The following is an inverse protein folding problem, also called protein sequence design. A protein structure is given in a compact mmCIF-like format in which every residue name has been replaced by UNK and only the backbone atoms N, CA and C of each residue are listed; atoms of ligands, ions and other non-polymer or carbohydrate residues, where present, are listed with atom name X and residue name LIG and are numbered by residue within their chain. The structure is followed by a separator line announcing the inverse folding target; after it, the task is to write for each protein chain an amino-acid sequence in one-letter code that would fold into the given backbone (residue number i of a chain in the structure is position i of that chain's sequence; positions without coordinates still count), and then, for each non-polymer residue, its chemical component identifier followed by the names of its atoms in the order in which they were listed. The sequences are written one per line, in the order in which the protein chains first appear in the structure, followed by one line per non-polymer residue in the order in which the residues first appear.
data_IF_174825365572
#
_entry.id   IF_174825365572
#
_cell.length_a   1.000
_cell.length_b   1.000
_cell.length_c   1.000
_cell.angle_alpha   90.00
_cell.angle_beta   90.00
_cell.angle_gamma   90.00
#
_symmetry.space_group_name_H-M   'P 1'
#
loop_
_entity.id
_entity.type
_entity.pdbx_description
1 polymer ?
#
# COMPACT_ATOMS: atom_id res chain seq x y z
N UNK A 1 23.74 27.01 5.92
CA UNK A 1 22.62 26.07 6.18
C UNK A 1 22.85 25.25 4.90
N UNK A 2 22.38 26.09 3.99
CA UNK A 2 22.76 25.38 2.09
C UNK A 2 23.79 24.39 1.80
N UNK A 3 25.09 24.70 2.75
CA UNK A 3 26.44 24.38 2.38
C UNK A 3 25.94 22.73 3.27
N UNK A 4 25.50 22.43 4.24
CA UNK A 4 25.38 21.78 5.37
C UNK A 4 24.64 20.71 5.13
N UNK A 5 23.19 21.02 3.94
CA UNK A 5 21.98 20.40 3.44
C UNK A 5 23.30 19.68 2.20
N UNK A 6 23.91 20.12 1.44
CA UNK A 6 24.39 19.45 -0.02
C UNK A 6 25.68 18.81 0.92
N UNK A 7 25.96 19.08 1.80
CA UNK A 7 27.03 17.46 2.52
C UNK A 7 26.25 16.31 3.16
N UNK A 8 25.25 16.62 3.57
CA UNK A 8 24.17 16.03 3.88
C UNK A 8 23.52 14.67 2.49
N UNK A 9 23.19 15.55 1.52
CA UNK A 9 22.62 14.60 0.35
C UNK A 9 23.99 14.11 -0.11
N UNK A 10 24.99 14.77 0.01
CA UNK A 10 26.28 13.96 -0.50
C UNK A 10 26.49 12.61 -0.35
N UNK A 11 26.44 13.02 1.14
CA UNK A 11 26.72 11.51 2.21
C UNK A 11 25.74 10.11 1.87
N UNK A 12 24.50 10.61 1.80
CA UNK A 12 23.28 10.09 1.61
C UNK A 12 23.25 8.99 0.58
N UNK A 13 23.79 9.91 -0.43
CA UNK A 13 24.35 9.55 -2.13
C UNK A 13 25.33 8.54 -2.05
N UNK A 14 25.99 8.73 -1.70
CA UNK A 14 27.42 7.70 -1.40
C UNK A 14 27.02 6.68 -0.55
N UNK A 15 26.03 6.87 0.72
CA UNK A 15 26.40 5.87 1.15
C UNK A 15 24.68 4.68 0.75
N UNK A 16 24.18 5.13 -0.63
CA UNK A 16 22.82 4.65 -1.21
C UNK A 16 23.29 3.93 -2.58
N UNK A 17 24.70 4.46 -2.75
CA UNK A 17 25.41 4.27 -4.19
C UNK A 17 25.18 2.23 -4.64
N UNK A 18 25.54 1.61 -3.15
CA UNK A 18 25.31 0.09 -3.29
C UNK A 18 23.99 -0.48 -3.79
N UNK A 19 23.00 0.39 -3.79
CA UNK A 19 21.94 -0.05 -3.25
C UNK A 19 21.00 0.57 -4.55
N UNK A 20 21.54 1.37 -6.08
CA UNK A 20 20.89 2.29 -6.80
C UNK A 20 19.92 0.97 -7.17
N UNK A 21 20.28 0.00 -8.18
CA UNK A 21 18.99 -0.91 -8.60
C UNK A 21 18.02 -1.28 -8.16
N UNK A 22 18.25 -1.08 -6.36
CA UNK A 22 17.16 -1.70 -5.51
C UNK A 22 16.29 -0.11 -5.45
N UNK A 23 16.85 1.39 -5.52
CA UNK A 23 16.24 2.30 -5.47
C UNK A 23 15.35 2.59 -6.91
N UNK A 24 15.91 2.02 -7.75
CA UNK A 24 15.07 2.36 -9.00
C UNK A 24 14.34 1.39 -9.24
N UNK A 25 14.01 0.27 -8.74
CA UNK A 25 13.08 -0.79 -8.93
C UNK A 25 12.06 -0.29 -7.70
N UNK A 26 12.16 0.08 -6.72
CA UNK A 26 10.92 0.59 -5.46
C UNK A 26 10.84 2.09 -5.94
N UNK A 27 10.96 2.22 -6.38
CA UNK A 27 10.68 3.87 -7.58
C UNK A 27 9.31 3.87 -8.59
N UNK A 28 9.40 2.38 -8.90
CA UNK A 28 8.32 1.82 -10.36
C UNK A 28 6.94 1.84 -9.18
N UNK A 29 7.11 1.61 -7.91
CA UNK A 29 5.76 2.06 -7.07
C UNK A 29 4.89 2.82 -6.86
N UNK A 30 3.93 3.07 -7.34
CA UNK A 30 3.16 4.24 -7.24
C UNK A 30 3.05 4.87 -6.09
N UNK A 31 3.09 6.25 -5.91
CA UNK A 31 3.72 7.00 -4.41
C UNK A 31 4.74 6.96 -3.87
N UNK A 32 5.46 5.89 -4.48
CA UNK A 32 7.33 5.88 -3.83
C UNK A 32 8.29 7.15 -4.63
N UNK A 33 8.62 7.96 -4.04
CA UNK A 33 9.54 9.07 -4.60
C UNK A 33 10.99 8.73 -4.26
N UNK A 34 11.98 9.03 -4.40
CA UNK A 34 13.15 8.51 -4.03
C UNK A 34 13.48 8.81 -2.74
N UNK A 35 13.21 9.82 -2.22
CA UNK A 35 13.23 10.30 -1.02
C UNK A 35 12.75 9.31 0.07
N UNK A 36 11.23 8.67 -0.66
CA UNK A 36 10.51 7.82 0.01
C UNK A 36 11.32 6.43 0.50
N UNK A 37 11.75 6.08 -0.92
CA UNK A 37 12.99 4.83 -0.77
C UNK A 37 14.00 4.54 0.00
N UNK A 38 14.86 6.24 0.22
CA UNK A 38 15.71 5.99 0.56
C UNK A 38 15.23 6.28 2.21
N UNK A 39 14.34 6.59 2.89
CA UNK A 39 13.79 6.27 4.23
C UNK A 39 13.47 5.08 4.71
N UNK A 40 12.63 4.40 3.28
CA UNK A 40 12.44 3.01 3.90
C UNK A 40 13.53 1.88 3.86
N UNK A 41 14.80 2.73 3.12
CA UNK A 41 15.91 1.37 3.22
C UNK A 41 17.08 1.67 4.35
N UNK A 42 16.74 3.58 4.88
CA UNK A 42 17.56 3.56 6.01
C UNK A 42 16.65 2.91 7.47
N UNK A 43 14.96 2.94 7.03
CA UNK A 43 14.42 2.16 8.46
C UNK A 43 14.71 0.58 8.64
N UNK A 44 14.69 0.01 7.37
CA UNK A 44 14.25 -1.55 7.18
C UNK A 44 15.46 -2.38 6.90
N UNK A 45 16.56 -1.34 6.08
CA UNK A 45 17.71 -2.10 5.74
C UNK A 45 17.00 -2.66 3.98
N UNK A 46 17.80 -3.70 3.62
CA UNK A 46 18.29 -4.39 2.72
C UNK A 46 17.10 -5.55 2.72
N UNK A 47 18.32 -6.25 3.66
CA UNK A 47 18.33 -7.42 3.71
C UNK A 47 16.94 -7.87 4.78
N UNK A 48 15.66 -8.58 3.68
CA UNK A 48 14.50 -9.04 4.51
C UNK A 48 14.68 -9.90 5.43
N UNK A 49 15.51 -10.59 5.50
CA UNK A 49 16.02 -12.13 6.63
C UNK A 49 15.30 -12.01 8.07
N UNK A 50 15.53 -10.69 8.08
CA UNK A 50 15.46 -10.18 9.54
C UNK A 50 13.55 -10.30 9.37
N UNK A 51 12.78 -10.46 8.63
CA UNK A 51 11.58 -9.85 8.52
C UNK A 51 11.05 -11.59 8.17
N UNK A 52 10.74 -12.49 9.10
CA UNK A 52 10.41 -14.08 8.08
C UNK A 52 8.89 -13.73 7.33
N UNK A 53 8.00 -12.73 7.17
CA UNK A 53 6.95 -12.68 6.75
C UNK A 53 6.50 -10.90 6.52
N UNK A 54 6.16 -10.83 5.54
CA UNK A 54 5.53 -9.48 5.11
C UNK A 54 4.63 -8.67 6.29
N UNK A 55 3.79 -9.39 6.99
CA UNK A 55 3.25 -9.70 8.10
C UNK A 55 3.71 -9.12 9.33
N UNK A 56 5.26 -9.56 9.51
CA UNK A 56 5.79 -9.18 10.43
C UNK A 56 6.54 -7.82 10.61
N UNK A 57 6.94 -7.19 9.33
CA UNK A 57 7.35 -5.77 8.76
C UNK A 57 6.25 -5.21 8.75
N UNK A 58 5.02 -5.36 8.73
CA UNK A 58 3.73 -4.54 8.37
C UNK A 58 3.26 -4.15 10.12
N UNK A 59 3.44 -5.57 10.94
CA UNK A 59 3.19 -5.55 12.65
C UNK A 59 4.55 -4.35 13.26
N UNK A 60 5.29 -4.47 12.71
CA UNK A 60 7.14 -3.72 13.35
C UNK A 60 6.50 -2.47 12.91
N UNK A 61 6.10 -1.84 11.61
CA UNK A 61 5.91 -0.67 10.93
C UNK A 61 4.69 0.26 11.85
N UNK A 62 3.87 -0.89 12.81
CA UNK A 62 2.52 -0.65 13.50
C UNK A 62 1.32 -0.15 11.92
N UNK A 63 1.37 -0.65 10.30
CA UNK A 63 0.37 -0.62 9.79
C UNK A 63 -0.98 -1.76 10.50
N UNK A 64 -0.78 -2.70 11.19
CA UNK A 64 -1.82 -3.78 11.00
C UNK A 64 -2.43 -3.04 12.38
N UNK A 65 -3.90 -3.01 12.71
CA UNK A 65 -4.47 -3.36 14.10
C UNK A 65 -4.14 -4.30 15.44
N UNK A 66 -4.65 -3.50 15.98
CA UNK A 66 -4.10 -4.14 17.36
C UNK A 66 -4.56 -5.42 17.56
N UNK A 67 -4.79 -6.53 18.27
CA UNK A 67 -5.68 -7.53 19.06
C UNK A 67 -5.56 -7.22 20.19
N UNK A 68 -6.75 -6.41 20.14
CA UNK A 68 -7.58 -6.09 21.53
C UNK A 68 -8.48 -6.59 21.86
N UNK A 69 -8.85 -7.97 21.94
CA UNK A 69 -9.34 -8.71 22.00
C UNK A 69 -9.83 -9.89 23.49
N UNK A 70 -10.83 -9.34 24.14
CA UNK A 70 -11.14 -9.85 25.63
C UNK A 70 -12.85 -10.33 25.62
N UNK A 71 -12.48 -11.76 25.87
CA UNK A 71 -13.81 -12.79 26.01
C UNK A 71 -14.63 -12.16 24.74
N UNK A 72 -14.00 -12.95 23.57
CA UNK A 72 -14.94 -13.09 22.17
C UNK A 72 -15.05 -11.69 21.48
N UNK A 73 -14.63 -10.18 22.65
CA UNK A 73 -15.36 -9.32 22.27
C UNK A 73 -14.15 -8.28 21.49
N UNK A 74 -14.50 -7.64 20.50
CA UNK A 74 -13.36 -6.45 19.76
C UNK A 74 -13.24 -5.22 20.35
N UNK A 75 -12.22 -5.39 21.41
CA UNK A 75 -12.11 -3.63 21.78
C UNK A 75 -11.72 -2.45 20.54
N UNK A 76 -10.83 -2.51 20.35
CA UNK A 76 -10.96 -1.51 19.62
C UNK A 76 -9.79 -2.47 18.36
N UNK A 77 -9.94 -1.55 17.11
CA UNK A 77 -9.43 -1.60 15.70
C UNK A 77 -8.20 -0.79 15.44
N UNK A 78 -7.92 0.25 16.04
CA UNK A 78 -7.28 0.97 16.13
C UNK A 78 -5.19 0.55 15.81
N UNK A 79 -4.84 0.87 15.03
CA UNK A 79 -3.49 0.53 14.57
C UNK A 79 -2.30 0.72 15.58
N UNK A 80 -1.35 -0.25 15.82
CA UNK A 80 -0.02 -0.38 16.60
C UNK A 80 0.52 1.01 16.80
N UNK A 81 0.97 1.33 17.81
CA UNK A 81 2.06 2.53 17.57
C UNK A 81 3.25 1.41 16.60
N UNK A 82 3.52 2.12 15.79
CA UNK A 82 4.72 1.35 14.94
C UNK A 82 6.10 2.38 14.86
N UNK A 83 6.57 1.86 13.96
CA UNK A 83 8.40 2.98 13.53
C UNK A 83 7.83 4.22 13.19
N UNK A 84 7.88 5.45 14.12
CA UNK A 84 7.86 6.87 13.61
C UNK A 84 7.85 7.27 12.65
N UNK A 85 9.03 7.10 12.27
CA UNK A 85 9.66 7.67 10.77
C UNK A 85 8.97 7.28 9.32
N UNK A 86 8.78 5.58 9.36
CA UNK A 86 8.43 5.18 8.27
C UNK A 86 7.07 5.15 7.95
N UNK A 87 6.04 5.13 8.90
CA UNK A 87 4.94 5.12 9.22
C UNK A 87 4.32 6.18 8.57
N UNK A 88 4.29 7.34 8.95
CA UNK A 88 4.32 8.62 8.24
C UNK A 88 4.59 8.81 6.51
N UNK A 89 5.34 8.39 6.65
CA UNK A 89 5.74 8.55 5.12
C UNK A 89 5.03 7.33 4.30
N UNK A 90 4.87 6.61 4.98
CA UNK A 90 4.00 5.24 3.91
C UNK A 90 2.91 6.17 3.57
N UNK A 91 2.45 6.55 4.86
CA UNK A 91 0.92 7.07 4.77
C UNK A 91 1.14 8.44 3.75
N UNK A 92 1.63 9.05 3.60
CA UNK A 92 2.12 10.24 2.45
C UNK A 92 1.99 9.27 1.13
N UNK A 93 3.03 8.17 1.22
CA UNK A 93 3.06 7.39 -0.17
C UNK A 93 1.60 6.81 -0.70
N UNK A 94 0.87 6.24 0.34
CA UNK A 94 -0.14 6.09 0.00
C UNK A 94 -1.48 6.73 -0.60
N UNK A 95 -1.51 8.23 -0.24
CA UNK A 95 -1.71 9.06 -0.83
C UNK A 95 -1.48 9.93 -1.76
N UNK A 96 -0.63 9.55 -2.40
CA UNK A 96 0.18 9.92 -3.52
C UNK A 96 -0.27 8.49 -4.58
N UNK A 97 -0.01 7.39 -4.17
CA UNK A 97 -0.51 6.28 -4.86
C UNK A 97 -2.20 6.34 -5.15
N UNK A 98 -2.92 6.64 -4.20
CA UNK A 98 -4.30 6.83 -4.58
C UNK A 98 -4.75 7.94 -5.26
N UNK A 99 -3.70 8.72 -5.87
CA UNK A 99 -4.26 9.65 -6.96
C UNK A 99 -3.37 9.26 -8.54
N UNK A 100 -3.14 7.99 -8.21
CA UNK A 100 -2.17 7.55 -9.76
C UNK A 100 -3.42 7.28 -10.47
N UNK A 101 -4.51 7.27 -11.29
CA UNK A 101 -5.55 7.31 -12.14
C UNK A 101 -5.14 5.79 -12.49
N UNK A 102 -5.89 4.73 -12.67
CA UNK A 102 -5.90 3.51 -13.22
C UNK A 102 -4.91 2.83 -12.81
N UNK A 103 -4.77 2.69 -11.77
CA UNK A 103 -3.66 1.71 -10.71
C UNK A 103 -4.65 0.78 -9.80
N UNK A 104 -4.13 -0.36 -9.47
CA UNK A 104 -4.10 -0.92 -8.32
C UNK A 104 -4.62 -0.22 -6.73
N UNK A 105 -3.76 0.50 -6.60
CA UNK A 105 -3.63 0.89 -5.19
C UNK A 105 -4.76 2.50 -5.33
N UNK A 106 -5.07 3.05 -6.34
CA UNK A 106 -6.79 3.74 -6.33
C UNK A 106 -7.60 2.62 -6.03
N UNK A 107 -7.71 2.22 -7.10
CA UNK A 107 -9.00 1.09 -7.20
C UNK A 107 -9.19 0.65 -5.65
N UNK A 108 -8.35 0.32 -4.84
CA UNK A 108 -8.06 -0.42 -3.49
C UNK A 108 -8.41 0.52 -2.20
N UNK A 109 -7.65 1.66 -2.93
CA UNK A 109 -8.46 2.73 -1.90
C UNK A 109 -9.76 3.30 -2.21
N UNK A 110 -9.94 3.64 -3.53
CA UNK A 110 -11.62 4.19 -3.50
C UNK A 110 -12.64 2.60 -2.93
N UNK A 111 -12.10 2.06 -2.78
CA UNK A 111 -13.60 0.84 -2.87
C UNK A 111 -13.36 0.92 -0.84
N UNK A 112 -12.11 0.74 -0.77
CA UNK A 112 -12.12 1.13 1.22
C UNK A 112 -12.48 1.91 1.62
N UNK A 113 -12.27 3.64 0.59
CA UNK A 113 -13.20 4.40 1.30
C UNK A 113 -14.18 4.73 1.09
N UNK A 114 -15.00 3.98 0.69
CA UNK A 114 -16.75 3.88 0.79
C UNK A 114 -16.57 3.21 1.71
N UNK A 115 -16.42 2.22 2.24
CA UNK A 115 -16.45 0.77 3.86
C UNK A 115 -16.19 1.78 4.64
N UNK A 116 -14.67 2.45 5.14
CA UNK A 116 -14.20 2.73 6.04
C UNK A 116 -13.60 4.04 5.94
N UNK A 117 -13.71 4.45 5.21
CA UNK A 117 -13.49 6.32 5.06
C UNK A 117 -12.04 6.27 4.63
N UNK A 118 -11.14 7.38 4.46
CA UNK A 118 -10.21 7.56 3.81
C UNK A 118 -8.85 7.29 4.61
N UNK A 119 -9.20 7.66 6.06
CA UNK A 119 -8.04 7.69 7.08
C UNK A 119 -7.51 6.15 6.99
N UNK A 120 -8.68 5.18 6.96
CA UNK A 120 -8.35 3.50 7.41
C UNK A 120 -8.19 3.12 6.14
N UNK A 121 -8.60 4.05 4.85
CA UNK A 121 -8.41 3.21 3.59
C UNK A 121 -6.96 3.65 3.36
N UNK A 122 -6.53 4.75 3.08
CA UNK A 122 -4.80 5.32 3.65
C UNK A 122 -3.63 4.24 4.02
N UNK A 123 -4.34 3.78 5.22
CA UNK A 123 -3.49 2.77 6.00
C UNK A 123 -3.21 1.83 5.60
N UNK A 124 -4.28 1.44 5.05
CA UNK A 124 -4.88 -0.33 3.92
C UNK A 124 -3.53 -0.19 2.90
N UNK A 125 -3.67 0.97 2.00
CA UNK A 125 -3.00 0.95 1.35
C UNK A 125 -1.58 1.17 1.34
N UNK A 126 -1.07 2.18 2.39
CA UNK A 126 0.15 1.67 3.29
C UNK A 126 0.50 0.91 3.09
N UNK A 127 -0.07 0.10 3.43
CA UNK A 127 0.27 -1.39 4.55
C UNK A 127 0.52 -2.46 3.03
N UNK A 128 -0.12 -2.30 1.79
CA UNK A 128 -0.09 -3.35 0.52
C UNK A 128 1.04 -2.36 0.08
N UNK A 129 1.49 -1.28 0.05
CA UNK A 129 2.92 -0.35 -0.40
C UNK A 129 3.98 -1.57 0.29
N UNK A 130 4.28 -1.25 1.50
CA UNK A 130 4.81 -2.07 2.39
C UNK A 130 4.55 -3.78 2.05
N UNK A 131 3.91 -4.05 1.57
CA UNK A 131 4.11 -5.65 1.56
C UNK A 131 4.26 -5.94 0.32
N UNK A 132 4.26 -5.11 -1.16
CA UNK A 132 4.86 -4.75 -2.43
C UNK A 132 6.32 -4.72 -2.11
N UNK A 133 6.72 -4.02 -1.78
CA UNK A 133 8.36 -3.83 -1.10
C UNK A 133 9.28 -4.73 -0.47
N UNK A 134 7.80 -5.30 0.21
CA UNK A 134 8.93 -6.63 0.61
C UNK A 134 9.21 -7.92 0.01
N UNK A 135 7.78 -7.91 -0.80
CA UNK A 135 8.26 -8.63 -2.14
C UNK A 135 9.16 -8.27 -2.95
N UNK A 136 9.15 -7.48 -3.31
CA UNK A 136 10.00 -6.99 -4.35
C UNK A 136 11.72 -6.96 -4.09
N UNK A 137 12.02 -6.87 -2.70
CA UNK A 137 13.08 -6.51 -2.19
C UNK A 137 13.25 -8.30 -1.78
N UNK A 138 12.91 -8.94 -1.29
CA UNK A 138 12.66 -10.58 -0.88
C UNK A 138 12.99 -11.13 -1.75
N UNK A 139 12.34 -11.35 -2.94
CA UNK A 139 12.42 -12.43 -4.18
C UNK A 139 12.92 -11.45 -5.08
N UNK A 140 13.29 -10.80 -5.34
CA UNK A 140 14.40 -9.67 -6.53
C UNK A 140 13.37 -8.98 -7.18
N UNK A 141 12.01 -9.11 -7.67
CA UNK A 141 11.21 -8.90 -8.80
C UNK A 141 10.71 -7.48 -8.71
N UNK A 142 10.32 -7.26 -9.93
CA UNK A 142 9.86 -5.66 -10.33
C UNK A 142 8.56 -5.54 -9.70
N UNK A 143 8.25 -4.42 -9.89
CA UNK A 143 6.48 -3.94 -9.60
C UNK A 143 5.54 -4.30 -10.64
N UNK A 144 5.17 -5.00 -10.49
CA UNK A 144 3.50 -4.90 -11.69
C UNK A 144 2.39 -4.39 -11.28
N UNK A 145 1.50 -3.40 -11.52
CA UNK A 145 0.11 -3.15 -11.48
C UNK A 145 -0.65 -4.01 -11.94
N UNK A 146 -1.47 -4.56 -10.64
CA UNK A 146 -2.39 -5.38 -11.27
C UNK A 146 -3.86 -4.73 -11.79
N UNK A 147 -3.44 -3.65 -12.27
CA UNK A 147 -4.67 -2.50 -12.47
C UNK A 147 -5.89 -2.15 -12.12
N UNK A 148 -6.66 -1.24 -12.29
CA UNK A 148 -7.87 -0.98 -11.73
C UNK A 148 -9.18 -1.96 -11.35
N UNK A 149 -9.32 -2.75 -12.51
CA UNK A 149 -10.36 -3.94 -12.35
C UNK A 149 -9.64 -5.15 -11.91
N UNK A 150 -8.89 -4.95 -10.85
CA UNK A 150 -8.53 -6.30 -9.93
C UNK A 150 -9.61 -7.07 -8.90
N UNK A 151 -10.12 -5.66 -8.71
CA UNK A 151 -11.20 -6.30 -7.72
C UNK A 151 -12.59 -6.65 -8.11
N UNK A 152 -12.57 -6.21 -8.91
CA UNK A 152 -13.88 -6.72 -10.15
C UNK A 152 -13.64 -7.91 -10.73
N UNK A 153 -12.34 -8.54 -10.83
CA UNK A 153 -12.25 -9.72 -11.70
C UNK A 153 -12.07 -10.70 -10.36
N UNK A 154 -12.25 -10.67 -9.23
CA UNK A 154 -11.99 -12.06 -8.28
C UNK A 154 -13.33 -12.13 -8.25
N UNK A 155 -14.74 -11.23 -8.34
CA UNK A 155 -15.69 -11.60 -8.30
C UNK A 155 -16.81 -10.89 -8.96
N UNK A 156 -16.94 -11.53 -10.49
CA UNK A 156 -17.34 -10.37 -11.42
C UNK A 156 -19.29 -11.03 -11.11
N UNK A 157 -19.37 -12.20 -10.97
CA UNK A 157 -21.09 -12.17 -10.34
C UNK A 157 -21.52 -11.53 -9.28
N UNK A 158 -20.81 -11.23 -8.22
CA UNK A 158 -20.95 -9.93 -6.98
C UNK A 158 -21.09 -8.64 -7.79
N UNK A 159 -19.98 -8.64 -8.83
CA UNK A 159 -19.93 -7.03 -9.30
C UNK A 159 -21.75 -6.61 -10.09
N UNK A 160 -21.65 -7.79 -11.18
CA UNK A 160 -22.13 -7.65 -11.80
C UNK A 160 -24.18 -7.41 -11.11
N UNK A 161 -24.57 -8.54 -10.46
CA UNK A 161 -25.23 -8.38 -9.63
C UNK A 161 -25.72 -6.90 -8.50
N UNK A 162 -24.31 -6.53 -8.43
CA UNK A 162 -24.40 -5.16 -7.72
C UNK A 162 -24.86 -3.76 -8.54
N UNK A 163 -24.49 -4.11 -10.14
CA UNK A 163 -25.23 -3.31 -10.84
C UNK A 163 -26.01 -3.13 -11.45
N UNK A 164 -26.63 -4.53 -11.62
CA UNK A 164 -27.93 -4.77 -11.68
C UNK A 164 -29.09 -3.92 -11.32
N UNK A 165 -28.69 -4.43 -9.53
CA UNK A 165 -29.44 -3.97 -8.06
C UNK A 165 -29.56 -2.33 -8.37
N UNK A 166 -28.39 -1.58 -9.21
CA UNK A 166 -28.08 -0.27 -8.52
C UNK A 166 -29.00 0.02 -9.84
N UNK A 167 -29.09 -0.31 -10.96
CA UNK A 167 -30.43 -0.23 -12.64
C UNK A 167 -31.88 -0.95 -12.22
N UNK A 168 -32.00 -1.47 -11.37
CA UNK A 168 -33.37 -1.75 -10.99
C UNK A 168 -34.28 -0.68 -10.02
N UNK A 169 -32.58 -0.17 -8.98
CA UNK A 169 -33.62 0.88 -7.93
C UNK A 169 -33.85 2.03 -8.73
N UNK A 170 -33.61 2.57 -10.34
CA UNK A 170 -33.54 3.34 -11.15
C UNK A 170 -34.67 3.23 -11.98
N UNK A 171 -35.66 2.07 -11.94
CA UNK A 171 -36.43 1.74 -12.38
C UNK A 171 -36.45 1.28 -13.92
N UNK A 172 -35.64 0.68 -14.24
CA UNK A 172 -35.05 0.01 -15.19
C UNK A 172 -35.34 -1.81 -14.72
N UNK A 173 -36.14 -2.29 -15.58
CA UNK A 173 -35.23 -3.63 -15.53
C UNK A 173 -33.76 -4.25 -16.45
N UNK A 174 -33.28 -5.39 -15.79
CA UNK A 174 -32.34 -5.99 -16.07
C UNK A 174 -32.14 -7.64 -15.82
N UNK A 175 -31.73 -8.27 -17.17
CA UNK A 175 -31.43 -9.43 -17.31
C UNK A 175 -29.79 -9.38 -17.23
N UNK A 176 -29.52 -10.19 -16.72
CA UNK A 176 -28.21 -10.58 -16.88
C UNK A 176 -27.73 -11.92 -17.09
N UNK A 177 -27.13 -11.90 -18.11
CA UNK A 177 -25.71 -13.07 -18.87
C UNK A 177 -24.55 -13.49 -19.20
N UNK A 178 -24.02 -14.56 -18.69
CA UNK A 178 -23.17 -14.90 -18.85
C UNK A 178 -22.44 -14.61 -20.20
N UNK A 179 -21.25 -13.79 -21.13
CA UNK A 179 -21.37 -13.85 -22.38
C UNK A 179 -20.42 -15.53 -22.86
N UNK A 180 -20.94 -15.71 -23.41
CA UNK A 180 -20.44 -17.22 -23.97
C UNK A 180 -18.82 -16.86 -24.34
#
# INVERSE_FOLDING_TARGET
MEQTIAAFDARIEAALEPFRDTIERLKEVPGLSETSVQILIAEIGIDMSQFPTAGHLLSWAGLVPRLDESAGKRRSTRVKKGAPWLKPVLVQCAWAAARKKNSYFQAQFLRLKARCGPKKAAIAVAASILTTVYHMMADGTCYQDLGPDHFARRNPARVAAKLAARIRSLGFDVDIRVAA
#
